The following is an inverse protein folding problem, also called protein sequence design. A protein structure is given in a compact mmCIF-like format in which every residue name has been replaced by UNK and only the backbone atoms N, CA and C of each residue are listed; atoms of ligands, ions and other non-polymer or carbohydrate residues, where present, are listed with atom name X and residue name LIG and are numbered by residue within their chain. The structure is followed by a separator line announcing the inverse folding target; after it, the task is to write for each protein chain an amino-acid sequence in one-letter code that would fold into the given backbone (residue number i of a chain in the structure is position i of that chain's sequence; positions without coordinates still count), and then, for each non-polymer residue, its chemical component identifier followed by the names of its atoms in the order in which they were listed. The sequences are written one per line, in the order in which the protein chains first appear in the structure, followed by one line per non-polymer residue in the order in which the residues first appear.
data_IF_816947482233
#
_entry.id   IF_816947482233
#
_cell.length_a   1.000
_cell.length_b   1.000
_cell.length_c   1.000
_cell.angle_alpha   90.00
_cell.angle_beta   90.00
_cell.angle_gamma   90.00
#
_symmetry.space_group_name_H-M   'P 1'
#
loop_
_entity.id
_entity.type
_entity.pdbx_description
1 polymer ?
#
# COMPACT_ATOMS: atom_id res chain seq x y z
N UNK A 1 6.19 -14.10 -12.80
CA UNK A 1 5.81 -13.72 -11.61
C UNK A 1 6.66 -14.74 -10.80
N UNK A 2 7.66 -14.49 -9.95
CA UNK A 2 8.32 -15.45 -8.66
C UNK A 2 7.52 -15.46 -7.80
N UNK A 3 7.50 -17.03 -6.75
CA UNK A 3 7.12 -17.52 -5.97
C UNK A 3 7.65 -16.73 -5.00
N UNK A 4 7.26 -16.32 -3.39
CA UNK A 4 8.00 -16.04 -2.13
C UNK A 4 7.25 -16.60 -1.59
N UNK A 5 8.20 -17.61 -0.12
CA UNK A 5 7.71 -17.96 0.69
C UNK A 5 6.99 -16.72 2.05
N UNK A 6 5.88 -17.36 2.25
CA UNK A 6 5.70 -16.73 3.76
C UNK A 6 6.31 -16.96 5.12
N UNK A 7 6.22 -16.55 5.58
CA UNK A 7 6.74 -16.42 7.06
C UNK A 7 6.74 -17.43 7.99
N UNK A 8 5.50 -18.34 7.81
CA UNK A 8 5.33 -20.18 8.18
C UNK A 8 6.54 -20.80 7.30
N UNK A 9 6.37 -20.59 6.03
CA UNK A 9 6.99 -21.66 5.18
C UNK A 9 8.31 -21.56 5.17
N UNK A 10 9.11 -20.85 6.16
CA UNK A 10 11.08 -21.09 5.86
C UNK A 10 11.44 -19.53 5.77
N UNK A 11 12.76 -20.04 4.85
CA UNK A 11 13.88 -18.99 3.97
C UNK A 11 13.81 -19.11 2.76
N UNK A 12 14.51 -18.18 2.24
CA UNK A 12 13.84 -16.74 1.86
C UNK A 12 12.47 -16.35 2.19
N UNK A 13 12.24 -15.47 3.10
CA UNK A 13 10.79 -15.41 3.01
C UNK A 13 10.41 -13.63 2.38
N UNK A 14 9.31 -13.58 2.57
CA UNK A 14 8.77 -12.05 2.29
C UNK A 14 9.46 -10.92 3.27
N UNK A 15 10.14 -11.55 4.55
CA UNK A 15 10.07 -10.49 5.66
C UNK A 15 12.17 -10.36 4.95
N UNK A 16 12.19 -11.04 4.67
CA UNK A 16 13.69 -10.87 4.22
C UNK A 16 13.60 -10.12 2.85
N UNK A 17 12.78 -10.02 1.65
CA UNK A 17 12.64 -8.97 1.01
C UNK A 17 12.56 -7.66 1.60
N UNK A 18 11.66 -7.59 2.48
CA UNK A 18 11.23 -6.28 3.22
C UNK A 18 12.69 -5.87 3.35
N UNK A 19 13.49 -6.75 4.14
CA UNK A 19 14.91 -6.32 4.76
C UNK A 19 15.84 -5.82 3.96
N UNK A 20 16.22 -6.47 2.98
CA UNK A 20 16.59 -6.17 1.90
C UNK A 20 16.18 -4.67 0.81
N UNK A 21 15.68 -4.32 1.14
CA UNK A 21 14.75 -3.11 0.26
C UNK A 21 14.33 -3.35 -1.06
N UNK A 22 13.99 -4.87 -1.16
CA UNK A 22 13.34 -5.65 -2.87
C UNK A 22 11.57 -4.70 -2.76
N UNK A 23 11.36 -4.54 -1.83
CA UNK A 23 9.87 -4.47 -2.10
C UNK A 23 9.52 -2.73 -1.65
N UNK A 24 8.89 -1.99 -2.48
CA UNK A 24 8.63 -0.54 -3.08
C UNK A 24 6.84 -0.67 -1.92
N UNK A 25 6.06 -1.28 -2.19
CA UNK A 25 4.78 -1.54 -1.61
C UNK A 25 3.91 -2.51 -1.22
N UNK A 26 3.52 -2.90 -0.14
CA UNK A 26 2.97 -4.01 -0.20
C UNK A 26 1.30 -4.06 -0.22
N UNK A 27 0.48 -4.86 -0.43
CA UNK A 27 -0.97 -5.30 -0.72
C UNK A 27 -1.14 -7.11 0.65
N UNK A 28 -1.50 -6.45 1.35
CA UNK A 28 -1.59 -7.37 2.49
C UNK A 28 -3.16 -7.68 2.60
N UNK A 29 -3.90 -8.40 2.20
CA UNK A 29 -5.13 -8.68 2.28
C UNK A 29 -5.52 -10.15 2.58
N UNK A 30 -5.13 -10.43 4.47
CA UNK A 30 -5.42 -11.57 5.02
C UNK A 30 -6.75 -12.10 5.12
N UNK A 31 -6.87 -13.25 5.07
CA UNK A 31 -7.68 -14.81 5.30
C UNK A 31 -7.72 -15.76 6.00
N UNK A 32 -8.29 -15.94 6.65
CA UNK A 32 -8.22 -16.88 7.92
C UNK A 32 -6.94 -17.14 8.67
N UNK A 33 -7.20 -17.94 9.92
CA UNK A 33 -6.07 -17.07 11.29
C UNK A 33 -4.76 -17.54 11.29
N UNK A 34 -4.35 -18.85 10.39
CA UNK A 34 -2.64 -18.26 9.82
C UNK A 34 -2.30 -17.97 9.04
N UNK A 35 -3.00 -16.87 8.15
CA UNK A 35 -2.88 -15.78 7.55
C UNK A 35 -2.52 -14.34 8.53
N UNK A 36 -3.50 -14.93 9.65
CA UNK A 36 -2.83 -13.62 10.44
C UNK A 36 -1.76 -13.03 11.02
N UNK A 37 -1.30 -14.42 11.79
CA UNK A 37 -0.02 -14.32 12.34
C UNK A 37 0.82 -14.16 11.70
N UNK A 38 1.51 -14.44 10.52
CA UNK A 38 2.44 -14.29 9.15
C UNK A 38 1.81 -12.44 8.68
N UNK A 39 1.03 -12.02 8.60
CA UNK A 39 0.43 -11.18 8.24
C UNK A 39 0.64 -9.95 9.35
N UNK A 40 0.78 -10.07 10.34
CA UNK A 40 0.76 -9.23 11.33
C UNK A 40 2.32 -8.86 11.32
N UNK A 41 3.31 -9.84 11.20
CA UNK A 41 4.47 -9.80 11.09
C UNK A 41 5.07 -8.85 9.59
N UNK A 42 4.45 -8.93 8.59
CA UNK A 42 4.24 -7.96 7.21
C UNK A 42 4.35 -7.23 7.31
N UNK A 43 2.61 -6.62 7.96
CA UNK A 43 2.54 -5.19 8.29
C UNK A 43 3.49 -4.68 9.40
N UNK A 44 3.87 -4.95 10.27
CA UNK A 44 4.89 -4.67 11.50
C UNK A 44 6.25 -3.94 10.71
N UNK A 45 6.44 -4.91 9.93
CA UNK A 45 8.24 -4.81 9.00
C UNK A 45 7.97 -3.99 8.07
N UNK A 46 7.13 -3.66 6.88
CA UNK A 46 6.40 -2.64 6.46
C UNK A 46 6.40 -1.30 7.20
N UNK A 47 5.67 -1.03 7.79
CA UNK A 47 5.14 0.02 8.97
C UNK A 47 6.73 0.64 9.37
N UNK A 48 7.59 -0.61 10.12
CA UNK A 48 9.05 -0.11 10.49
C UNK A 48 10.08 0.29 9.23
N UNK A 49 9.78 -0.49 8.44
CA UNK A 49 10.77 0.21 6.81
C UNK A 49 9.98 1.80 6.15
N UNK A 50 8.99 2.28 6.58
CA UNK A 50 8.38 2.90 5.85
C UNK A 50 7.85 2.73 4.27
N UNK A 51 7.26 1.11 4.32
CA UNK A 51 6.95 0.98 3.27
C UNK A 51 5.72 1.19 2.86
N UNK A 52 5.12 1.93 2.16
CA UNK A 52 3.63 1.84 2.23
C UNK A 52 3.16 0.43 2.03
N UNK A 53 2.02 0.31 3.07
CA UNK A 53 0.87 -1.21 2.01
C UNK A 53 -0.78 -0.44 2.52
N UNK A 54 -1.17 -1.30 2.21
CA UNK A 54 -2.82 -1.31 1.86
C UNK A 54 -3.20 -2.85 2.86
N UNK A 55 -4.07 -2.65 3.25
CA UNK A 55 -4.81 -4.02 3.72
C UNK A 55 -6.46 -4.46 3.11
N UNK A 56 -6.51 -3.45 2.39
CA UNK A 56 -7.92 -3.96 1.12
C UNK A 56 -7.93 -3.71 0.04
N UNK A 57 -8.35 -4.52 -0.58
CA UNK A 57 -8.25 -4.37 -2.46
C UNK A 57 -8.43 -3.23 -3.02
N UNK A 58 -10.03 -2.84 -2.60
CA UNK A 58 -9.51 -1.35 -3.03
C UNK A 58 -8.93 -0.31 -2.41
N UNK A 59 -8.76 -0.48 -1.24
CA UNK A 59 -7.02 0.61 -1.00
C UNK A 59 -5.74 0.27 -1.58
N UNK A 60 -5.75 -1.08 -2.29
CA UNK A 60 -4.78 -1.21 -3.37
C UNK A 60 -5.18 -0.57 -4.68
N UNK A 61 -6.50 -0.96 -5.16
CA UNK A 61 -6.97 -0.15 -6.68
C UNK A 61 -6.63 1.58 -6.16
N UNK A 62 -7.46 2.15 -5.62
CA UNK A 62 -7.73 3.48 -5.31
C UNK A 62 -5.72 3.79 -5.17
N UNK A 63 -5.08 3.04 -4.77
CA UNK A 63 -3.16 3.47 -4.61
C UNK A 63 -2.62 3.18 -6.43
N UNK A 64 -3.08 2.57 -6.80
CA UNK A 64 -2.75 2.29 -7.99
C UNK A 64 -2.99 3.33 -8.93
N UNK A 65 -4.63 3.68 -8.89
CA UNK A 65 -5.08 4.66 -9.70
C UNK A 65 -4.23 6.01 -9.36
N UNK A 66 -3.96 6.53 -8.37
CA UNK A 66 -2.83 7.44 -7.74
C UNK A 66 -1.76 7.43 -8.18
N UNK A 67 -0.79 6.28 -8.40
CA UNK A 67 0.42 6.43 -8.71
C UNK A 67 -0.15 6.61 -10.42
N UNK A 68 -0.54 5.84 -11.01
CA UNK A 68 -1.34 6.14 -12.39
C UNK A 68 -1.02 7.32 -12.81
N UNK A 69 -2.46 8.06 -12.00
CA UNK A 69 -2.75 9.88 -12.28
C UNK A 69 -1.33 10.25 -12.32
N UNK A 70 -0.50 10.09 -11.13
CA UNK A 70 1.45 10.64 -10.83
C UNK A 70 2.28 10.60 -11.85
N UNK A 71 2.15 9.34 -12.12
CA UNK A 71 2.97 9.02 -13.70
C UNK A 71 2.47 9.60 -14.98
N UNK A 72 1.27 9.63 -14.93
CA UNK A 72 0.37 10.25 -16.39
C UNK A 72 0.46 11.96 -16.49
N UNK A 73 0.30 12.87 -15.50
CA UNK A 73 0.47 14.01 -15.32
C UNK A 73 1.46 14.14 -14.47
N UNK A 74 2.64 15.28 -15.11
CA UNK A 74 3.25 15.95 -13.78
C UNK A 74 2.68 17.17 -13.02
N UNK A 75 1.16 17.22 -13.45
CA UNK A 75 0.88 19.03 -12.39
C UNK A 75 0.15 18.17 -11.39
N UNK A 76 0.62 18.95 -10.16
CA UNK A 76 -0.87 18.28 -9.14
C UNK A 76 -1.47 19.89 -9.13
N UNK A 77 -2.84 19.95 -9.73
CA UNK A 77 -3.67 21.33 -9.44
C UNK A 77 -3.83 21.37 -8.10
N UNK A 78 -3.80 22.32 -7.81
CA UNK A 78 -4.19 22.98 -6.13
C UNK A 78 -5.40 24.19 -6.17
N UNK A 79 -6.38 24.13 -4.95
CA UNK A 79 -7.29 24.49 -4.76
C UNK A 79 -7.23 24.98 -3.11
N UNK A 80 -7.27 26.42 -3.15
CA UNK A 80 -7.89 26.91 -1.64
C UNK A 80 -8.64 26.04 -0.55
N UNK A 81 -9.29 25.69 0.46
CA UNK A 81 -10.05 25.66 0.74
C UNK A 81 -11.74 26.16 0.86
N UNK A 82 -11.11 27.57 0.77
CA UNK A 82 -11.96 28.48 0.49
C UNK A 82 -13.08 28.73 -0.32
N UNK A 83 -12.00 28.03 -1.70
CA UNK A 83 -12.89 27.95 -3.37
C UNK A 83 -13.48 27.06 -3.35
N UNK A 84 -13.13 25.70 -2.49
CA UNK A 84 -14.77 24.45 -2.17
C UNK A 84 -15.69 25.10 -1.89
N UNK A 85 -16.06 25.74 -1.05
CA UNK A 85 -17.03 26.65 -0.09
C UNK A 85 -17.81 27.02 -1.08
N UNK A 86 -17.29 27.93 -1.90
CA UNK A 86 -17.98 28.96 -2.94
C UNK A 86 -18.12 28.11 -3.96
N UNK A 87 -18.54 27.28 -4.32
CA UNK A 87 -18.40 26.60 -5.13
C UNK A 87 -19.28 25.43 -4.94
N UNK A 88 -20.11 25.51 -3.78
CA UNK A 88 -20.98 24.96 -2.94
C UNK A 88 -22.20 25.34 -2.46
N UNK A 89 -21.99 26.88 -2.63
CA UNK A 89 -23.08 28.15 -1.88
C UNK A 89 -23.65 28.20 -3.07
N UNK A 90 -22.89 28.33 -4.48
CA UNK A 90 -23.60 28.79 -6.03
C UNK A 90 -24.54 27.71 -6.25
N UNK A 91 -24.71 26.46 -5.40
CA UNK A 91 -26.19 25.54 -6.06
C UNK A 91 -27.30 26.13 -5.57
#
# INVERSE_FOLDING_TARGET
VFYVKKVSEGRPNILDLIINDEIDFVVNTPSGKVSFSDSFHIRRLSLLKNIPYCTTVWGALASIEAITAKINSNTIDVKAIQDYYKESNNG
#
